data_IF_635541249088
#
_entry.id   IF_635541249088
#
_cell.length_a   1.000
_cell.length_b   1.000
_cell.length_c   1.000
_cell.angle_alpha   90.00
_cell.angle_beta   90.00
_cell.angle_gamma   90.00
#
_symmetry.space_group_name_H-M   'P 1'
#
loop_
_entity.id
_entity.type
_entity.pdbx_description
1 polymer ?
#
# COMPACT_ATOMS: atom_id res chain seq x y z
N UNK A 1 3.00 8.26 9.03
CA UNK A 1 1.78 8.06 8.78
C UNK A 1 1.20 6.54 9.15
N UNK A 2 -0.06 6.72 10.15
CA UNK A 2 -0.30 5.47 10.71
C UNK A 2 -1.12 4.53 9.72
N UNK A 3 -1.89 3.63 10.26
CA UNK A 3 -2.07 2.61 8.48
C UNK A 3 -3.95 3.35 8.65
N UNK A 4 -4.40 4.31 9.97
CA UNK A 4 -5.72 5.02 9.50
C UNK A 4 -5.72 6.16 8.86
N UNK A 5 -4.64 6.47 9.26
CA UNK A 5 -4.63 8.06 8.73
C UNK A 5 -4.30 7.99 7.42
N UNK A 6 -3.83 7.30 6.65
CA UNK A 6 -3.58 6.56 4.80
C UNK A 6 -4.45 7.18 4.33
N UNK A 7 -6.26 6.36 4.37
CA UNK A 7 -6.60 6.85 3.88
C UNK A 7 -6.94 8.31 3.75
N UNK A 8 -6.82 9.21 4.21
CA UNK A 8 -6.74 10.89 3.57
C UNK A 8 -5.93 10.88 2.50
N UNK A 9 -4.63 10.54 2.81
CA UNK A 9 -3.59 10.69 1.85
C UNK A 9 -3.16 9.77 0.81
N UNK A 10 -4.81 8.48 0.84
CA UNK A 10 -3.69 7.71 0.00
C UNK A 10 -3.84 7.58 -1.24
N UNK A 11 -4.31 8.68 -2.20
CA UNK A 11 -3.39 8.84 -3.34
C UNK A 11 -2.15 9.18 -3.98
N UNK A 12 -2.14 9.59 -2.98
CA UNK A 12 -0.19 10.54 -2.66
C UNK A 12 0.46 8.96 -2.37
N UNK A 13 -0.02 8.05 -1.15
CA UNK A 13 0.50 6.70 -1.48
C UNK A 13 0.66 6.16 -2.50
N UNK A 14 -0.66 5.79 -3.07
CA UNK A 14 -0.52 5.00 -4.38
C UNK A 14 0.57 5.36 -5.35
N UNK A 15 0.71 6.81 -5.34
CA UNK A 15 1.53 7.33 -6.59
C UNK A 15 2.90 6.78 -6.37
N UNK A 16 3.44 6.73 -5.17
CA UNK A 16 4.82 6.33 -4.18
C UNK A 16 4.54 4.92 -4.49
N UNK A 17 3.45 4.07 -4.45
CA UNK A 17 3.55 2.70 -3.98
C UNK A 17 3.55 2.38 -5.55
N UNK A 18 3.13 3.02 -6.69
CA UNK A 18 3.64 2.92 -8.24
C UNK A 18 5.05 3.23 -8.54
N UNK A 19 5.40 4.55 -7.99
CA UNK A 19 7.07 4.66 -8.81
C UNK A 19 7.93 3.29 -8.37
N UNK A 20 8.18 2.97 -7.35
CA UNK A 20 8.05 1.71 -6.07
C UNK A 20 8.55 0.78 -6.78
N UNK A 21 6.92 0.23 -6.95
CA UNK A 21 7.29 -1.00 -7.57
C UNK A 21 5.89 -0.69 -9.40
N UNK A 22 6.52 -0.76 -10.39
CA UNK A 22 5.64 -0.04 -11.20
C UNK A 22 4.97 -1.50 -11.85
N UNK A 23 4.65 -2.77 -11.51
CA UNK A 23 3.68 -3.62 -11.59
C UNK A 23 2.67 -3.77 -11.00
N UNK A 24 2.37 -2.67 -10.04
CA UNK A 24 1.24 -2.75 -9.59
C UNK A 24 0.31 -1.68 -10.31
N UNK A 25 -1.16 -1.83 -10.03
CA UNK A 25 -2.22 -1.20 -10.89
C UNK A 25 -2.99 -0.89 -9.96
N UNK A 26 -4.13 0.19 -10.63
CA UNK A 26 -5.13 0.75 -9.90
C UNK A 26 -5.92 -0.23 -8.76
N UNK A 27 -6.31 -1.47 -9.23
CA UNK A 27 -6.67 -2.48 -8.99
C UNK A 27 -6.18 -2.98 -8.10
N UNK A 28 -5.06 -3.24 -7.74
CA UNK A 28 -3.74 -3.64 -6.68
C UNK A 28 -4.20 -2.55 -5.13
N UNK A 29 -4.33 -1.43 -5.41
CA UNK A 29 -4.39 -0.34 -4.58
C UNK A 29 -5.55 0.04 -4.11
N UNK A 30 -6.72 -0.43 -4.77
CA UNK A 30 -7.47 -0.40 -3.96
C UNK A 30 -8.05 -0.69 -2.33
N UNK A 31 -8.47 0.17 -1.70
CA UNK A 31 -8.36 0.61 -0.06
C UNK A 31 -9.52 0.95 0.55
N UNK A 32 -9.97 0.05 1.50
CA UNK A 32 -10.92 0.62 2.07
C UNK A 32 -11.00 0.51 3.66
N UNK A 33 -11.34 1.19 4.28
CA UNK A 33 -11.44 1.49 5.84
C UNK A 33 -11.40 0.28 6.30
N UNK A 34 -10.54 -0.20 6.96
CA UNK A 34 -10.58 -1.72 8.13
C UNK A 34 -9.96 -2.35 7.30
N UNK A 35 -9.67 -2.79 5.95
CA UNK A 35 -8.65 -4.18 4.87
C UNK A 35 -7.65 -3.54 5.00
N UNK A 36 -6.77 -3.11 5.59
CA UNK A 36 -5.26 -2.90 5.79
C UNK A 36 -4.78 -4.28 5.31
N UNK A 37 -5.17 -4.90 6.12
CA UNK A 37 -4.29 -6.82 6.13
C UNK A 37 -4.88 -7.34 4.30
N UNK A 38 -6.03 -6.59 4.01
CA UNK A 38 -6.40 -7.32 2.79
C UNK A 38 -5.17 -6.69 1.66
N UNK A 39 -5.63 -5.37 1.75
CA UNK A 39 -4.54 -4.60 0.98
C UNK A 39 -2.81 -4.83 1.08
N UNK A 40 -3.02 -5.47 1.86
CA UNK A 40 -1.24 -5.53 2.41
C UNK A 40 -0.85 -7.19 1.80
N UNK A 41 -2.26 -7.64 2.06
CA UNK A 41 -1.83 -8.95 1.15
C UNK A 41 -1.70 -9.23 -0.32
N UNK A 42 -2.79 -8.31 -0.98
CA UNK A 42 -2.79 -8.09 -2.20
C UNK A 42 -1.01 -7.44 -2.88
N UNK A 43 -0.55 -6.43 -2.23
CA UNK A 43 0.35 -5.86 -2.76
C UNK A 43 1.62 -7.09 -2.20
N UNK A 44 1.75 -7.81 -1.02
CA UNK A 44 2.47 -9.17 -0.98
C UNK A 44 2.79 -9.66 -1.88
N UNK A 45 1.34 -10.14 -2.44
CA UNK A 45 1.27 -11.16 -4.04
C UNK A 45 2.17 -10.41 -5.07
N UNK A 46 2.09 -9.58 -5.38
CA UNK A 46 2.29 -8.72 -6.31
C UNK A 46 3.90 -7.88 -6.36
N UNK A 47 4.09 -8.11 -4.94
CA UNK A 47 5.57 -7.35 -5.34
C UNK A 47 6.60 -8.03 -4.83
N UNK A 48 5.95 -9.05 -3.66
CA UNK A 48 7.41 -9.93 -3.80
C UNK A 48 7.71 -9.89 -2.14
N UNK A 49 7.44 -8.60 -1.30
CA UNK A 49 7.87 -8.40 -0.51
C UNK A 49 6.59 -8.76 0.75
N UNK A 50 7.46 -8.73 2.27
CA UNK A 50 6.71 -8.86 3.09
C UNK A 50 5.72 -7.92 3.62
N UNK A 51 4.67 -8.40 4.12
CA UNK A 51 3.89 -7.42 4.75
C UNK A 51 4.57 -6.36 5.57
N UNK A 52 5.72 -6.81 6.70
CA UNK A 52 6.47 -5.84 7.63
C UNK A 52 7.39 -4.60 6.81
N UNK A 53 7.63 -5.24 5.75
CA UNK A 53 8.83 -4.36 4.31
C UNK A 53 7.53 -3.15 3.89
N UNK A 54 6.76 -3.79 3.73
CA UNK A 54 5.58 -3.08 3.07
C UNK A 54 4.97 -1.73 4.23
N UNK A 55 4.97 -2.79 5.12
CA UNK A 55 3.92 -1.37 6.32
C UNK A 55 5.54 -0.30 6.52
N UNK A 56 6.86 -0.96 6.90
CA UNK A 56 7.65 0.29 6.80
C UNK A 56 7.29 1.30 5.68
N UNK A 57 7.94 1.16 4.38
CA UNK A 57 7.81 1.37 3.93
C UNK A 57 6.25 3.00 3.22
N UNK A 58 5.53 2.45 3.63
CA UNK A 58 4.45 3.21 3.71
C UNK A 58 4.12 3.88 4.81
N UNK A 59 4.36 3.77 6.03
CA UNK A 59 4.88 4.38 7.13
C UNK A 59 5.60 5.35 7.12
N UNK A 60 6.92 5.56 6.11
CA UNK A 60 7.92 6.55 6.15
C UNK A 60 7.50 7.27 4.78
N UNK A 61 6.29 7.50 4.08
CA UNK A 61 5.64 8.32 2.97
C UNK A 61 5.74 9.56 3.46
#
# INVERSE_FOLDING_TARGET
>A
MTKLEMKGQWNEVKGKLKQKWAQLTDDDLLFEDGKEEELLGRLQQRTGETKDTLRAYIADL
#
